data_IF_762219940597
#
_entry.id   IF_762219940597
#
_cell.length_a   1.000
_cell.length_b   1.000
_cell.length_c   1.000
_cell.angle_alpha   90.00
_cell.angle_beta   90.00
_cell.angle_gamma   90.00
#
_symmetry.space_group_name_H-M   'P 1'
#
loop_
_entity.id
_entity.type
_entity.pdbx_description
1 polymer ?
#
# COMPACT_ATOMS: atom_id res chain seq x y z
N UNK A 1 19.34 -70.69 -30.80
CA UNK A 1 18.23 -70.81 -29.97
C UNK A 1 18.49 -69.31 -29.05
N UNK A 2 17.70 -69.12 -28.32
CA UNK A 2 17.63 -67.74 -27.09
C UNK A 2 18.31 -67.16 -27.32
N UNK A 3 17.75 -65.58 -27.64
CA UNK A 3 17.20 -64.40 -26.97
C UNK A 3 17.40 -63.99 -26.21
N UNK A 4 18.54 -62.69 -25.43
CA UNK A 4 18.02 -61.88 -24.96
C UNK A 4 18.81 -60.91 -25.05
N UNK A 5 17.63 -60.06 -25.44
CA UNK A 5 18.16 -58.15 -25.79
C UNK A 5 18.13 -57.51 -24.02
N UNK A 6 19.56 -56.72 -24.03
CA UNK A 6 19.09 -56.45 -22.97
C UNK A 6 19.47 -54.64 -22.78
N UNK A 7 17.83 -53.97 -23.32
CA UNK A 7 17.90 -52.51 -23.37
C UNK A 7 18.65 -51.82 -21.75
N UNK A 8 19.45 -50.64 -22.15
CA UNK A 8 20.04 -50.20 -21.40
C UNK A 8 18.73 -49.21 -21.21
N UNK A 9 18.58 -49.00 -19.89
CA UNK A 9 17.50 -48.42 -19.49
C UNK A 9 18.06 -47.46 -19.25
N UNK A 10 18.18 -45.77 -19.07
CA UNK A 10 18.50 -44.70 -18.66
C UNK A 10 17.87 -44.31 -18.03
N UNK A 11 17.99 -44.34 -16.64
CA UNK A 11 17.08 -44.02 -15.36
C UNK A 11 17.95 -42.40 -15.46
N UNK A 12 17.08 -41.55 -16.11
CA UNK A 12 17.52 -40.14 -15.84
C UNK A 12 16.55 -39.53 -14.98
N UNK A 13 17.26 -39.17 -13.62
CA UNK A 13 16.43 -39.02 -12.62
C UNK A 13 15.95 -37.23 -12.43
N UNK A 14 14.55 -37.52 -12.66
CA UNK A 14 14.04 -36.21 -12.67
C UNK A 14 13.45 -35.82 -11.84
N UNK A 15 14.41 -34.59 -10.51
CA UNK A 15 14.45 -34.94 -9.33
C UNK A 15 13.10 -33.22 -9.95
N UNK A 16 11.82 -34.26 -9.87
CA UNK A 16 10.61 -33.11 -9.99
C UNK A 16 9.88 -33.01 -8.78
N UNK A 17 9.39 -32.45 -7.88
CA UNK A 17 8.10 -32.64 -6.77
C UNK A 17 9.08 -33.04 -5.71
N UNK A 18 8.77 -32.32 -4.32
CA UNK A 18 7.92 -31.19 -3.94
C UNK A 18 8.36 -30.23 -3.30
N UNK A 19 8.27 -28.66 -3.71
CA UNK A 19 8.14 -27.92 -2.98
C UNK A 19 7.38 -28.24 -1.68
N UNK A 20 7.65 -28.18 -0.60
CA UNK A 20 7.17 -28.29 0.84
C UNK A 20 6.44 -27.09 0.99
N UNK A 21 5.35 -27.07 0.07
CA UNK A 21 4.10 -25.46 0.43
C UNK A 21 4.55 -25.59 1.85
N UNK A 22 5.75 -25.51 3.14
CA UNK A 22 5.20 -24.39 4.06
C UNK A 22 4.60 -23.67 4.15
N UNK A 23 3.44 -23.85 4.45
CA UNK A 23 2.48 -22.66 4.96
C UNK A 23 3.42 -22.14 6.42
N UNK A 24 3.94 -21.44 6.08
CA UNK A 24 4.79 -21.12 7.63
C UNK A 24 3.82 -20.34 7.88
N UNK A 25 3.11 -20.17 9.24
CA UNK A 25 2.27 -19.45 10.43
C UNK A 25 2.80 -18.12 10.14
N UNK A 26 2.21 -16.85 9.57
CA UNK A 26 2.58 -15.60 9.66
C UNK A 26 2.93 -15.77 10.58
N UNK A 27 4.27 -14.82 10.74
CA UNK A 27 4.84 -14.46 12.69
C UNK A 27 3.54 -13.26 13.46
N UNK A 28 3.96 -13.25 14.32
CA UNK A 28 3.06 -12.54 14.99
C UNK A 28 2.87 -11.10 14.19
N UNK A 29 4.54 -10.20 14.13
CA UNK A 29 4.81 -9.01 13.92
C UNK A 29 4.20 -8.93 11.92
N UNK A 30 4.05 -10.12 11.57
CA UNK A 30 3.39 -10.62 10.22
C UNK A 30 2.37 -10.24 9.73
N UNK A 31 1.24 -10.58 11.20
CA UNK A 31 -0.16 -10.62 11.34
C UNK A 31 -0.53 -9.42 11.89
N UNK A 32 0.29 -8.40 12.78
CA UNK A 32 0.00 -7.04 13.17
C UNK A 32 0.12 -6.22 12.07
N UNK A 33 1.08 -6.52 11.11
CA UNK A 33 1.71 -5.42 9.54
C UNK A 33 0.04 -5.89 8.77
N UNK A 34 -0.34 -6.76 8.62
CA UNK A 34 -1.02 -7.47 7.44
C UNK A 34 -2.35 -6.48 8.20
N UNK A 35 -2.48 -6.60 9.13
CA UNK A 35 -3.64 -5.41 9.68
C UNK A 35 -3.78 -4.22 9.51
N UNK A 36 -2.39 -3.56 9.92
CA UNK A 36 -2.70 -2.34 9.54
C UNK A 36 -2.59 -1.54 8.04
N UNK A 37 -1.77 -2.76 7.57
CA UNK A 37 -2.36 -2.51 5.97
C UNK A 37 -4.05 -2.39 5.43
N UNK A 38 -4.31 -3.75 6.56
CA UNK A 38 -5.91 -3.72 5.98
C UNK A 38 -6.58 -2.47 6.37
N UNK A 39 -6.34 -2.12 7.53
CA UNK A 39 -6.67 -0.72 7.70
C UNK A 39 -6.44 0.51 7.08
N UNK A 40 -5.04 0.95 6.43
CA UNK A 40 -4.87 1.85 5.78
C UNK A 40 -6.01 1.48 4.08
N UNK A 41 -5.71 0.66 3.63
CA UNK A 41 -6.60 0.58 2.73
C UNK A 41 -8.34 0.75 2.90
N UNK A 42 -8.85 0.27 3.56
CA UNK A 42 -10.13 0.35 3.93
C UNK A 42 -9.96 2.05 4.30
N UNK A 43 -9.27 2.76 5.22
CA UNK A 43 -9.67 4.32 5.49
C UNK A 43 -9.46 5.15 4.29
N UNK A 44 -8.46 4.32 3.42
CA UNK A 44 -8.11 5.15 2.08
C UNK A 44 -9.69 5.29 1.15
N UNK A 45 -10.38 3.80 1.41
CA UNK A 45 -11.81 3.44 0.72
C UNK A 45 -13.14 4.79 0.85
N UNK A 46 -13.11 4.81 2.57
CA UNK A 46 -14.59 5.02 2.96
C UNK A 46 -13.83 6.74 3.28
N UNK A 47 -12.50 7.30 2.74
CA UNK A 47 -12.52 8.25 3.31
C UNK A 47 -12.70 9.48 2.12
N UNK A 48 -13.15 10.73 2.51
CA UNK A 48 -13.07 11.41 1.21
C UNK A 48 -12.41 13.25 1.28
N UNK A 49 -11.73 13.05 2.43
CA UNK A 49 -10.23 14.26 2.73
C UNK A 49 -8.84 13.44 2.96
N UNK A 50 -8.17 14.25 3.13
CA UNK A 50 -6.90 14.13 3.17
C UNK A 50 -6.76 14.04 4.82
N UNK A 51 -7.21 15.38 6.21
CA UNK A 51 -7.81 15.37 7.44
C UNK A 51 -8.43 14.39 7.65
N UNK A 52 -9.43 13.40 7.20
CA UNK A 52 -9.96 12.54 7.36
C UNK A 52 -9.11 11.15 7.39
N UNK A 53 -8.27 11.10 6.35
CA UNK A 53 -7.27 9.74 6.16
C UNK A 53 -6.35 9.86 7.57
N UNK A 54 -5.83 10.87 7.80
CA UNK A 54 -4.80 11.19 8.77
C UNK A 54 -5.85 11.17 10.34
N UNK A 55 -6.54 11.54 10.74
CA UNK A 55 -7.07 11.41 11.26
C UNK A 55 -7.93 10.01 11.54
N UNK A 56 -8.14 9.24 11.14
CA UNK A 56 -8.39 7.49 11.05
C UNK A 56 -6.95 6.77 10.71
N UNK A 57 -6.18 7.23 10.18
CA UNK A 57 -4.56 6.48 10.17
C UNK A 57 -3.93 6.79 11.70
N UNK A 58 -3.71 7.89 12.24
CA UNK A 58 -3.37 7.74 13.39
C UNK A 58 -4.08 7.05 14.69
N UNK A 59 -5.57 6.59 14.67
CA UNK A 59 -6.34 5.49 15.38
C UNK A 59 -6.02 4.21 15.10
N UNK A 60 -5.12 3.78 14.33
CA UNK A 60 -4.35 1.88 13.37
C UNK A 60 -4.16 1.69 15.21
N UNK A 61 -4.41 0.25 15.51
CA UNK A 61 -3.91 -0.25 16.35
C UNK A 61 -2.15 -1.25 15.78
N UNK A 62 -1.66 -0.09 16.22
CA UNK A 62 0.14 -1.29 15.96
C UNK A 62 0.89 -1.59 16.90
N UNK A 63 -0.08 -2.36 18.46
CA UNK A 63 0.21 -3.12 18.72
C UNK A 63 1.19 -5.01 18.33
N UNK A 64 1.84 -4.91 18.31
CA UNK A 64 2.83 -6.24 18.15
C UNK A 64 3.48 -6.14 16.24
N UNK A 65 3.56 -4.55 15.97
CA UNK A 65 4.31 -4.49 14.93
C UNK A 65 5.65 -3.57 15.85
N UNK A 66 6.79 -3.83 14.49
CA UNK A 66 8.02 -3.75 15.05
C UNK A 66 8.84 -2.99 15.49
N UNK A 67 9.10 -2.45 15.61
CA UNK A 67 9.92 -0.41 16.11
C UNK A 67 10.21 0.15 14.36
N UNK A 68 10.80 -0.24 13.60
CA UNK A 68 10.95 0.13 12.07
C UNK A 68 9.61 0.53 11.62
N UNK A 69 8.88 -0.72 11.39
CA UNK A 69 7.51 -0.50 10.88
C UNK A 69 6.90 0.71 11.23
N UNK A 70 6.71 0.72 12.56
CA UNK A 70 5.61 1.87 13.49
C UNK A 70 6.55 3.42 13.23
N UNK A 71 7.87 3.50 12.99
CA UNK A 71 7.84 4.61 12.43
C UNK A 71 7.67 5.09 10.89
N UNK A 72 7.82 4.23 9.98
CA UNK A 72 8.04 4.25 8.63
C UNK A 72 6.18 5.10 8.56
N UNK A 73 5.10 4.03 9.37
CA UNK A 73 3.74 4.16 9.12
C UNK A 73 3.93 5.58 10.07
N UNK A 74 3.87 5.84 10.59
CA UNK A 74 3.91 7.29 11.10
C UNK A 74 4.63 8.61 10.23
N UNK A 75 5.76 7.97 9.73
CA UNK A 75 6.25 9.22 8.23
C UNK A 75 5.04 8.76 7.32
N UNK A 76 4.59 7.78 6.95
CA UNK A 76 3.85 7.89 5.92
C UNK A 76 2.27 8.97 6.74
N UNK A 77 1.50 8.76 7.92
CA UNK A 77 0.98 9.52 8.27
C UNK A 77 1.45 11.60 8.08
N UNK A 78 1.91 11.41 8.78
CA UNK A 78 3.05 12.88 8.24
C UNK A 78 3.19 13.57 6.86
N UNK A 79 3.40 12.22 5.77
CA UNK A 79 3.05 12.64 4.43
C UNK A 79 1.38 13.33 3.84
N UNK A 80 0.55 12.43 4.70
CA UNK A 80 -0.49 12.54 4.47
C UNK A 80 -1.05 13.77 5.27
N UNK A 81 -0.26 14.37 5.75
CA UNK A 81 -0.68 15.49 6.94
C UNK A 81 -0.34 16.99 5.45
N UNK A 82 0.70 16.89 4.81
CA UNK A 82 1.09 17.45 3.59
C UNK A 82 0.15 18.12 2.83
N UNK A 83 -1.18 16.76 2.39
CA UNK A 83 -2.10 16.77 1.36
C UNK A 83 -3.33 17.97 2.54
N UNK A 84 -3.14 17.10 3.79
CA UNK A 84 -4.11 17.99 4.73
C UNK A 84 -4.27 19.29 4.82
N UNK A 85 -2.70 20.23 4.63
CA UNK A 85 -2.76 21.46 4.66
C UNK A 85 -3.35 22.08 3.34
N UNK A 86 -2.74 21.34 2.17
CA UNK A 86 -3.34 21.64 0.86
C UNK A 86 -4.90 22.02 0.95
N UNK A 87 -5.49 20.68 1.58
CA UNK A 87 -6.81 20.80 1.23
C UNK A 87 -7.70 22.14 2.38
N UNK A 88 -6.61 22.71 3.27
CA UNK A 88 -7.01 23.70 3.87
C UNK A 88 -7.08 24.46 2.96
N UNK A 89 -6.02 24.99 2.19
CA UNK A 89 -6.37 26.04 1.25
C UNK A 89 -7.55 25.78 0.03
N UNK A 90 -7.68 24.76 -0.47
CA UNK A 90 -8.26 24.65 -1.19
C UNK A 90 -9.79 25.25 -1.02
N UNK A 91 -10.17 24.62 0.56
CA UNK A 91 -11.24 25.12 1.16
C UNK A 91 -11.52 26.49 1.00
N UNK A 92 -10.27 27.10 1.61
CA UNK A 92 -10.58 28.47 1.73
C UNK A 92 -10.54 29.57 0.01
N UNK A 93 -9.96 28.61 -0.99
CA UNK A 93 -10.23 28.88 -2.26
C UNK A 93 -11.72 29.04 -2.97
N UNK A 94 -12.03 27.65 -2.72
CA UNK A 94 -13.41 27.43 -2.97
C UNK A 94 -14.02 26.36 -2.47
N UNK A 95 -14.91 26.10 -1.35
CA UNK A 95 -15.33 24.57 -0.31
C UNK A 95 -16.18 23.50 -1.67
N UNK A 96 -16.95 24.28 -2.15
CA UNK A 96 -17.68 23.06 -2.71
C UNK A 96 -16.85 22.64 -3.99
N UNK A 97 -16.05 23.21 -4.53
CA UNK A 97 -15.24 22.62 -5.85
C UNK A 97 -14.05 21.62 -5.33
N UNK A 98 -13.38 22.11 -3.83
CA UNK A 98 -12.27 21.20 -2.91
C UNK A 98 -12.70 19.84 -2.65
N UNK A 99 -14.50 20.23 -1.86
CA UNK A 99 -14.70 18.63 -1.82
C UNK A 99 -15.12 17.71 -2.40
N UNK A 100 -15.50 18.18 -3.53
CA UNK A 100 -15.79 16.91 -5.16
C UNK A 100 -13.92 16.62 -5.62
N UNK A 101 -13.44 17.78 -5.70
CA UNK A 101 -11.92 17.38 -5.84
C UNK A 101 -11.71 16.42 -5.34
N UNK A 102 -11.44 16.77 -3.63
CA UNK A 102 -10.76 16.24 -2.86
C UNK A 102 -11.12 14.41 -2.78
N UNK A 103 -12.58 14.58 -2.88
CA UNK A 103 -13.39 12.87 -2.61
C UNK A 103 -12.92 12.49 -4.09
N UNK A 104 -13.08 13.17 -5.46
CA UNK A 104 -12.54 12.20 -6.79
C UNK A 104 -10.93 12.11 -6.33
N UNK A 105 -10.15 12.78 -5.93
CA UNK A 105 -8.58 12.50 -6.20
C UNK A 105 -8.36 11.06 -4.68
N UNK A 106 -8.92 11.08 -3.91
CA UNK A 106 -8.70 9.87 -2.94
C UNK A 106 -9.74 8.66 -3.75
N UNK A 107 -10.19 8.65 -4.28
CA UNK A 107 -10.98 7.49 -4.44
C UNK A 107 -9.93 7.02 -5.46
N UNK A 108 -9.84 7.94 -6.39
CA UNK A 108 -8.80 7.30 -7.93
C UNK A 108 -7.32 7.01 -7.20
N UNK A 109 -6.94 7.17 -6.02
CA UNK A 109 -5.69 7.55 -5.87
C UNK A 109 -4.92 6.11 -5.29
N UNK A 110 -6.05 5.34 -5.12
CA UNK A 110 -5.45 3.71 -4.96
C UNK A 110 -4.69 2.85 -5.79
N UNK A 111 -5.90 3.51 -7.03
CA UNK A 111 -5.71 2.90 -8.25
C UNK A 111 -4.67 3.07 -8.82
N UNK A 112 -4.41 4.37 -9.06
CA UNK A 112 -3.76 5.36 -10.13
C UNK A 112 -3.30 6.60 -9.38
N UNK A 113 -2.11 6.45 -8.13
CA UNK A 113 -1.52 7.75 -7.40
C UNK A 113 -1.17 8.88 -8.36
N UNK A 114 -0.42 8.69 -9.62
CA UNK A 114 -0.07 9.30 -10.52
C UNK A 114 -0.99 10.24 -11.48
N UNK A 115 -1.82 9.20 -11.92
CA UNK A 115 -2.85 10.15 -12.75
C UNK A 115 -3.80 10.81 -11.53
N UNK A 116 -4.32 10.41 -10.64
CA UNK A 116 -4.89 11.08 -9.26
C UNK A 116 -4.31 12.31 -9.33
N UNK A 117 -2.69 12.59 -9.10
CA UNK A 117 -2.23 13.86 -8.83
C UNK A 117 -1.98 15.20 -9.85
N UNK A 118 -1.93 14.16 -10.78
CA UNK A 118 -2.08 14.72 -12.50
C UNK A 118 -3.34 15.95 -12.45
N UNK A 119 -4.45 14.83 -12.00
CA UNK A 119 -5.45 15.24 -12.52
C UNK A 119 -6.27 16.86 -11.35
N UNK A 120 -5.63 16.67 -10.22
CA UNK A 120 -5.56 17.60 -8.94
C UNK A 120 -5.45 18.73 -8.97
N UNK A 121 -3.55 18.25 -9.58
CA UNK A 121 -3.12 19.72 -10.11
C UNK A 121 -3.42 20.62 -10.79
N UNK A 122 -4.37 19.85 -12.24
CA UNK A 122 -4.82 20.12 -13.34
C UNK A 122 -6.13 21.63 -12.93
N UNK A 123 -7.18 20.92 -11.84
CA UNK A 123 -7.70 21.39 -11.18
C UNK A 123 -6.92 22.66 -10.27
N UNK A 124 -6.39 22.24 -9.58
CA UNK A 124 -6.08 23.52 -8.50
C UNK A 124 -4.54 23.97 -8.82
N UNK A 125 -4.34 24.85 -10.23
CA UNK A 125 -2.95 24.88 -10.64
C UNK A 125 -2.31 26.31 -9.85
N UNK A 126 -2.69 27.27 -8.73
CA UNK A 126 -2.21 27.84 -7.85
C UNK A 126 -1.64 26.98 -6.78
N UNK A 127 -1.97 25.82 -6.58
CA UNK A 127 -1.44 24.73 -5.36
C UNK A 127 -0.67 24.13 -6.33
N UNK A 128 -0.39 23.83 -7.65
CA UNK A 128 0.31 22.88 -8.31
C UNK A 128 1.21 22.49 -7.85
N UNK A 129 2.94 23.03 -7.27
CA UNK A 129 3.93 22.59 -6.30
C UNK A 129 3.59 22.45 -5.61
N UNK A 130 3.00 23.16 -4.28
CA UNK A 130 2.37 22.17 -3.11
C UNK A 130 2.08 20.72 -3.65
N UNK A 131 0.79 20.43 -4.19
CA UNK A 131 0.43 18.77 -4.90
C UNK A 131 1.96 17.85 -5.06
N UNK A 132 2.27 18.66 -5.89
CA UNK A 132 3.74 17.73 -6.23
C UNK A 132 4.79 17.41 -4.89
N UNK A 133 5.41 18.32 -3.93
CA UNK A 133 5.62 18.22 -2.80
C UNK A 133 5.34 17.25 -2.21
N UNK A 134 3.96 17.82 -1.81
CA UNK A 134 3.06 16.20 -0.90
C UNK A 134 2.67 15.05 -1.56
N UNK A 135 3.31 14.97 -2.97
CA UNK A 135 2.91 13.86 -3.40
C UNK A 135 4.41 12.83 -3.20
N UNK A 136 5.33 13.73 -3.94
CA UNK A 136 6.94 13.01 -3.56
C UNK A 136 7.33 12.71 -2.26
N UNK A 137 6.67 13.51 -1.17
CA UNK A 137 6.94 12.83 0.12
C UNK A 137 6.21 11.58 0.39
N UNK A 138 4.71 11.78 -0.17
CA UNK A 138 3.75 10.35 0.31
C UNK A 138 3.84 9.79 -0.75
N UNK A 139 4.48 9.53 -1.45
CA UNK A 139 4.57 8.32 -2.51
C UNK A 139 6.11 7.25 -1.63
N UNK A 140 7.17 8.67 -1.81
CA UNK A 140 8.58 7.88 -0.83
C UNK A 140 7.91 7.33 0.42
N UNK A 141 7.50 8.19 1.36
CA UNK A 141 7.19 7.20 2.39
C UNK A 141 6.17 6.27 2.40
N UNK A 142 5.12 5.93 1.75
CA UNK A 142 4.46 5.07 0.89
C UNK A 142 5.74 3.76 0.60
N UNK A 143 6.32 4.03 -0.03
CA UNK A 143 7.31 3.07 -0.88
C UNK A 143 8.08 2.13 0.71
N UNK A 144 8.54 3.57 1.36
CA UNK A 144 9.24 2.86 2.66
C UNK A 144 8.48 1.95 3.26
N UNK A 145 7.43 2.50 4.08
CA UNK A 145 6.60 2.31 4.82
C UNK A 145 6.39 0.49 4.14
N UNK A 146 6.07 0.05 2.52
CA UNK A 146 5.97 -1.22 1.91
C UNK A 146 7.74 -1.90 1.92
N UNK A 147 8.31 -0.97 2.06
CA UNK A 147 9.73 -2.25 1.90
C UNK A 147 10.06 -2.70 3.79
N UNK A 148 10.00 -1.79 4.54
CA UNK A 148 9.87 -2.46 5.80
C UNK A 148 8.91 -3.47 5.86
N UNK A 149 7.43 -3.61 5.27
CA UNK A 149 6.45 -4.55 5.63
C UNK A 149 7.26 -5.86 4.80
N UNK A 150 8.02 -5.86 3.80
CA UNK A 150 8.51 -6.90 2.65
C UNK A 150 9.88 -7.91 3.96
N UNK A 151 10.33 -7.02 4.55
CA UNK A 151 11.02 -7.47 5.30
C UNK A 151 10.71 -8.25 6.10
N UNK A 152 9.30 -8.24 6.43
CA UNK A 152 8.54 -9.21 7.63
C UNK A 152 7.61 -9.93 6.86
N UNK A 153 8.15 -10.31 5.40
CA UNK A 153 6.82 -11.12 4.74
C UNK A 153 5.77 -10.38 4.23
N UNK A 154 5.62 -9.36 4.66
CA UNK A 154 4.32 -8.75 4.13
C UNK A 154 4.18 -7.96 2.98
N UNK A 155 3.51 -8.09 2.11
CA UNK A 155 3.49 -7.54 0.94
C UNK A 155 1.83 -6.44 1.22
N UNK A 156 2.05 -4.92 0.46
CA UNK A 156 1.08 -4.59 0.61
C UNK A 156 0.05 -4.59 -0.41
N UNK A 157 -0.82 -5.32 -0.34
CA UNK A 157 -1.64 -6.14 -1.85
C UNK A 157 -3.11 -5.82 -1.04
N UNK A 158 -3.84 -4.69 -1.59
CA UNK A 158 -5.29 -5.38 -1.95
C UNK A 158 -5.37 -6.71 -1.70
N UNK A 159 -6.73 -6.94 -0.70
CA UNK A 159 -7.38 -8.31 -0.38
C UNK A 159 -7.82 -8.48 -1.95
N UNK A 160 -7.39 -9.59 -2.20
CA UNK A 160 -8.09 -10.66 -3.29
C UNK A 160 -9.19 -11.18 -2.73
N UNK A 161 -10.26 -10.31 -3.20
CA UNK A 161 -11.54 -11.15 -2.74
C UNK A 161 -11.55 -12.35 -2.50
N UNK A 162 -11.78 -12.07 -0.78
CA UNK A 162 -11.82 -13.78 -0.20
C UNK A 162 -12.92 -12.96 0.84
N UNK A 163 -13.78 -13.11 0.06
CA UNK A 163 -15.28 -13.48 0.37
C UNK A 163 -15.66 -14.59 -0.36
#
# INVERSE_FOLDING_TARGET
MKTKHKIIILITIITSLLSACQTQLPSPEATSIKGVYLYNMTTLDNSNSPSGIVAKLNSANLIGCPPDFIEAYHQYIDAWRGFAQIEKNMYAENLKKADTDLAEFIKNYQQNPTASVVKLKQQWKSLASEIDTAYAKLSSAFVMLKNIGTKYNVAYNAPSSWF
#
